data_IF_273039994686
#
_entry.id   IF_273039994686
#
_cell.length_a   1.000
_cell.length_b   1.000
_cell.length_c   1.000
_cell.angle_alpha   90.00
_cell.angle_beta   90.00
_cell.angle_gamma   90.00
#
_symmetry.space_group_name_H-M   'P 1'
#
loop_
_entity.id
_entity.type
_entity.pdbx_description
1 polymer ?
#
# COMPACT_ATOMS: atom_id res chain seq x y z
N UNK A 1 0.22 1.47 -27.45
CA UNK A 1 1.26 2.61 -27.26
C UNK A 1 0.70 3.92 -27.55
N UNK A 2 1.52 4.40 -26.92
CA UNK A 2 0.79 5.97 -26.28
C UNK A 2 2.00 7.01 -27.51
N UNK A 3 1.31 7.83 -27.73
CA UNK A 3 1.72 9.15 -29.13
C UNK A 3 1.54 10.57 -27.98
N UNK A 4 0.92 10.79 -27.26
CA UNK A 4 0.92 12.27 -26.30
C UNK A 4 0.91 12.12 -25.46
N UNK A 5 0.55 13.15 -24.22
CA UNK A 5 0.76 13.53 -23.09
C UNK A 5 -0.34 13.12 -22.89
N UNK A 6 -1.76 13.80 -23.44
CA UNK A 6 -2.83 13.13 -23.07
C UNK A 6 -3.39 11.77 -22.87
N UNK A 7 -2.98 11.10 -23.75
CA UNK A 7 -3.34 9.88 -24.31
C UNK A 7 -1.73 8.96 -23.06
N UNK A 8 -1.14 9.30 -22.68
CA UNK A 8 -0.36 8.87 -21.17
C UNK A 8 -1.45 9.02 -20.10
N UNK A 9 -1.78 9.98 -19.97
CA UNK A 9 -3.24 10.55 -19.06
C UNK A 9 -4.41 9.57 -19.01
N UNK A 10 -4.65 9.49 -19.97
CA UNK A 10 -5.96 8.71 -20.40
C UNK A 10 -5.87 7.41 -20.09
N UNK A 11 -4.62 6.40 -19.98
CA UNK A 11 -4.40 5.31 -20.18
C UNK A 11 -3.83 4.56 -18.93
N UNK A 12 -3.23 5.58 -18.19
CA UNK A 12 -2.14 5.46 -17.19
C UNK A 12 -2.83 3.82 -16.42
N UNK A 13 -4.20 4.02 -15.57
CA UNK A 13 -4.60 2.89 -14.81
C UNK A 13 -5.22 1.88 -15.32
N UNK A 14 -5.29 2.01 -16.65
CA UNK A 14 -5.51 0.38 -17.33
C UNK A 14 -4.31 -0.01 -17.89
N UNK A 15 -2.68 0.53 -17.98
CA UNK A 15 -1.99 -0.20 -17.59
C UNK A 15 -1.53 -0.81 -16.89
N UNK A 16 -1.34 0.05 -15.57
CA UNK A 16 -1.00 -0.17 -14.23
C UNK A 16 -1.85 -1.62 -13.96
N UNK A 17 -3.31 -1.71 -14.01
CA UNK A 17 -4.17 -2.70 -14.27
C UNK A 17 -3.24 -3.75 -15.00
N UNK A 18 -2.89 -3.39 -16.05
CA UNK A 18 -2.57 -4.75 -17.01
C UNK A 18 -1.06 -5.14 -16.59
N UNK A 19 -0.30 -4.51 -15.90
CA UNK A 19 1.27 -4.99 -15.92
C UNK A 19 1.31 -5.57 -14.15
N UNK A 20 0.39 -5.19 -13.56
CA UNK A 20 0.13 -5.71 -12.17
C UNK A 20 -0.88 -7.13 -12.17
N UNK A 21 -1.61 -6.99 -13.33
CA UNK A 21 -2.76 -8.49 -13.15
C UNK A 21 -3.56 -7.89 -11.97
N UNK A 22 -4.12 -6.81 -11.44
CA UNK A 22 -4.94 -6.30 -10.69
C UNK A 22 -6.31 -6.45 -10.97
N UNK A 23 -7.35 -6.37 -10.53
CA UNK A 23 -8.46 -6.87 -10.89
C UNK A 23 -9.25 -4.96 -11.36
N UNK A 24 -9.32 -4.27 -10.98
CA UNK A 24 -9.75 -2.62 -10.97
C UNK A 24 -8.82 -1.87 -10.75
N UNK A 25 -9.09 -0.55 -10.89
CA UNK A 25 -8.86 0.51 -10.32
C UNK A 25 -9.71 1.21 -10.01
N UNK A 26 -9.69 2.13 -8.71
CA UNK A 26 -10.97 3.27 -8.02
C UNK A 26 -10.37 4.38 -9.06
N UNK A 27 -9.54 4.61 -9.88
CA UNK A 27 -9.17 6.10 -10.61
C UNK A 27 -10.57 6.22 -11.33
N UNK A 28 -10.54 7.85 -10.84
CA UNK A 28 -12.05 8.68 -11.43
C UNK A 28 -11.77 9.19 -13.28
N UNK A 29 -10.50 8.49 -13.29
CA UNK A 29 -10.35 9.48 -15.18
C UNK A 29 -9.88 11.03 -14.68
N UNK A 30 -9.81 11.85 -13.39
CA UNK A 30 -9.70 12.92 -13.40
C UNK A 30 -7.80 13.22 -12.98
N UNK A 31 -7.00 14.20 -13.48
CA UNK A 31 -6.07 14.62 -12.60
C UNK A 31 -6.25 15.97 -12.01
N UNK A 32 -5.17 16.59 -11.26
CA UNK A 32 -5.16 18.06 -10.39
C UNK A 32 -3.89 18.17 -10.92
N UNK A 33 -4.11 19.57 -10.73
CA UNK A 33 -2.72 20.34 -10.81
C UNK A 33 -2.34 20.69 -9.40
N UNK A 34 -1.67 20.51 -8.23
CA UNK A 34 -1.47 21.01 -7.42
C UNK A 34 -0.23 22.42 -7.45
N UNK A 35 -0.87 23.52 -6.67
CA UNK A 35 -0.49 25.01 -6.56
C UNK A 35 1.63 24.47 -6.83
N UNK A 36 1.76 25.72 -7.77
CA UNK A 36 3.74 25.61 -8.15
C UNK A 36 4.28 25.52 -6.70
N UNK A 37 4.04 26.47 -5.39
CA UNK A 37 4.92 26.53 -4.42
C UNK A 37 4.73 24.92 -3.32
N UNK A 38 4.25 24.36 -3.64
CA UNK A 38 3.69 23.39 -2.61
C UNK A 38 5.19 22.32 -2.71
N UNK A 39 5.67 21.92 -1.11
CA UNK A 39 6.42 20.45 -1.44
C UNK A 39 5.70 19.32 -1.66
N UNK A 40 4.45 19.08 -2.05
CA UNK A 40 4.14 17.96 -2.37
C UNK A 40 4.15 17.39 -3.96
N UNK A 41 4.80 16.55 -4.33
CA UNK A 41 5.10 16.30 -5.50
C UNK A 41 3.61 15.14 -6.60
N UNK A 42 3.10 14.94 -5.40
CA UNK A 42 2.16 14.03 -6.08
C UNK A 42 0.99 13.78 -4.64
N UNK A 43 -0.14 13.21 -5.24
CA UNK A 43 -1.14 12.35 -4.23
C UNK A 43 -2.50 11.94 -4.79
N UNK A 44 -3.10 10.73 -4.07
CA UNK A 44 -4.33 10.13 -4.14
C UNK A 44 -5.11 11.44 -3.72
N UNK A 45 -6.68 11.68 -3.81
CA UNK A 45 -7.67 11.93 -3.28
C UNK A 45 -8.70 10.59 -3.43
N UNK A 46 -9.93 10.94 -1.81
CA UNK A 46 -10.63 10.43 -1.42
C UNK A 46 -11.98 10.28 -2.85
N UNK A 47 -12.22 11.10 -3.76
CA UNK A 47 -12.93 10.71 -5.17
C UNK A 47 -12.67 9.73 -6.04
N UNK A 48 -10.70 9.31 -5.95
CA UNK A 48 -10.42 8.89 -6.98
C UNK A 48 -9.45 9.31 -7.99
N UNK A 49 -9.63 10.61 -7.63
CA UNK A 49 -8.46 11.58 -8.42
C UNK A 49 -7.15 11.42 -8.69
N UNK A 50 -6.56 11.91 -8.87
CA UNK A 50 -4.77 12.01 -9.07
C UNK A 50 -4.38 13.59 -9.09
N UNK A 51 -3.50 13.82 -7.62
CA UNK A 51 -3.18 15.32 -8.07
C UNK A 51 -1.48 15.29 -7.89
N UNK A 52 -1.14 15.95 -8.96
CA UNK A 52 0.25 15.74 -9.31
C UNK A 52 0.76 17.65 -9.65
N UNK A 53 2.12 17.23 -9.10
CA UNK A 53 2.99 18.86 -9.05
C UNK A 53 2.95 18.96 -10.59
N UNK A 54 3.02 20.87 -10.92
CA UNK A 54 3.61 20.76 -12.14
C UNK A 54 4.93 20.76 -12.75
N UNK A 55 6.12 20.62 -11.79
CA UNK A 55 7.38 20.79 -12.03
C UNK A 55 7.97 19.50 -12.12
N UNK A 56 7.09 18.79 -11.08
CA UNK A 56 8.29 17.67 -10.54
C UNK A 56 7.53 16.23 -11.53
N UNK A 57 6.05 16.45 -12.00
CA UNK A 57 5.50 15.46 -13.04
C UNK A 57 4.74 15.85 -14.60
N UNK A 58 4.13 17.22 -14.40
CA UNK A 58 3.28 17.27 -15.48
C UNK A 58 4.35 17.99 -16.42
N UNK A 59 5.47 18.85 -16.37
CA UNK A 59 6.03 19.45 -17.42
C UNK A 59 7.48 18.63 -17.54
N UNK A 60 7.67 17.76 -16.84
CA UNK A 60 8.91 16.69 -17.01
C UNK A 60 8.06 15.90 -18.25
N UNK A 61 7.17 15.32 -17.85
CA UNK A 61 6.42 14.52 -19.41
C UNK A 61 5.23 14.98 -20.61
N UNK A 62 5.33 16.16 -20.23
CA UNK A 62 4.78 17.00 -21.31
C UNK A 62 6.42 17.37 -22.04
N UNK A 63 7.27 17.88 -22.16
CA UNK A 63 8.64 17.97 -21.91
C UNK A 63 8.93 16.58 -23.27
N UNK A 64 8.98 15.16 -22.46
CA UNK A 64 9.26 14.31 -23.15
C UNK A 64 8.53 14.08 -24.47
N UNK A 65 7.40 14.26 -24.38
CA UNK A 65 6.59 13.84 -25.76
C UNK A 65 7.02 14.94 -26.96
N UNK A 66 7.12 16.36 -26.41
CA UNK A 66 7.01 17.74 -27.26
C UNK A 66 8.38 17.22 -28.16
N UNK A 67 9.72 16.12 -27.19
CA UNK A 67 10.89 16.27 -27.81
C UNK A 67 11.15 14.54 -28.35
N UNK A 68 9.98 14.05 -28.55
CA UNK A 68 9.77 12.76 -28.93
C UNK A 68 10.53 11.93 -29.86
N UNK A 69 11.54 10.98 -29.71
CA UNK A 69 12.24 10.20 -30.56
C UNK A 69 13.86 10.80 -30.77
N UNK A 70 14.03 12.16 -29.74
CA UNK A 70 15.24 12.68 -29.41
C UNK A 70 16.03 12.01 -28.60
N UNK A 71 17.39 12.02 -28.52
CA UNK A 71 18.10 11.35 -27.73
C UNK A 71 18.32 12.62 -26.42
N UNK A 72 18.60 12.47 -25.33
CA UNK A 72 18.22 13.22 -24.18
C UNK A 72 19.63 12.80 -23.04
N UNK A 73 20.16 13.66 -22.95
CA UNK A 73 21.26 13.42 -21.64
C UNK A 73 20.52 12.82 -20.83
N UNK A 74 21.42 11.87 -19.34
CA UNK A 74 21.75 10.95 -18.69
C UNK A 74 19.78 12.07 -17.51
N UNK A 75 20.85 13.20 -17.04
CA UNK A 75 19.73 13.95 -15.57
C UNK A 75 18.52 14.73 -16.87
N UNK A 76 18.30 14.69 -18.26
CA UNK A 76 16.91 14.50 -18.72
C UNK A 76 15.93 13.23 -18.52
N UNK A 77 16.45 11.98 -18.68
CA UNK A 77 15.68 10.74 -18.90
C UNK A 77 15.68 10.60 -17.24
N UNK A 78 16.66 10.89 -16.41
CA UNK A 78 16.52 10.81 -14.71
C UNK A 78 14.96 11.25 -14.75
N UNK A 79 14.99 12.65 -14.50
CA UNK A 79 13.44 13.33 -14.55
C UNK A 79 12.15 13.04 -15.22
N UNK A 80 12.63 12.59 -16.52
CA UNK A 80 11.49 11.60 -17.04
C UNK A 80 10.98 10.72 -16.62
N UNK A 81 12.22 9.54 -16.06
CA UNK A 81 11.65 8.33 -15.30
C UNK A 81 11.19 8.81 -14.00
N UNK A 82 11.84 9.87 -13.56
CA UNK A 82 10.99 9.80 -12.04
C UNK A 82 9.51 10.33 -11.70
N UNK A 83 9.47 11.13 -12.64
CA UNK A 83 7.99 11.53 -13.24
C UNK A 83 6.79 10.46 -13.54
N UNK A 84 7.32 9.40 -14.81
CA UNK A 84 6.66 8.31 -14.97
C UNK A 84 7.05 7.22 -13.45
N UNK A 85 7.34 7.27 -12.79
CA UNK A 85 7.76 6.34 -11.20
C UNK A 85 6.77 6.86 -10.19
N UNK A 86 6.57 8.16 -10.52
CA UNK A 86 5.19 8.75 -9.75
C UNK A 86 3.75 8.48 -10.66
N UNK A 87 3.80 8.79 -11.68
CA UNK A 87 2.26 8.54 -12.22
C UNK A 87 2.14 6.94 -11.96
N UNK A 88 2.99 6.25 -11.80
CA UNK A 88 3.07 4.24 -11.64
C UNK A 88 2.44 4.41 -10.03
N UNK A 89 3.05 5.07 -9.52
CA UNK A 89 2.98 4.69 -7.71
C UNK A 89 1.37 5.16 -7.41
N UNK A 90 1.35 6.56 -7.73
CA UNK A 90 -0.10 6.92 -7.27
C UNK A 90 -1.21 5.71 -8.23
N UNK A 91 -0.90 5.43 -8.98
CA UNK A 91 -1.97 4.51 -10.12
C UNK A 91 -2.22 3.17 -8.99
N UNK A 92 -1.07 2.65 -8.59
CA UNK A 92 -0.68 1.25 -7.49
C UNK A 92 -1.85 1.99 -6.31
N UNK A 93 -1.73 3.16 -6.17
CA UNK A 93 -2.47 3.39 -4.64
C UNK A 93 -4.22 3.08 -4.80
N UNK A 94 -4.59 3.06 -6.24
CA UNK A 94 -5.77 2.91 -6.76
C UNK A 94 -6.23 1.84 -7.18
N UNK A 95 -5.43 0.70 -6.80
CA UNK A 95 -6.05 -0.52 -7.19
C UNK A 95 -6.44 -1.36 -6.17
N UNK A 96 -7.58 -1.86 -6.21
CA UNK A 96 -8.61 -2.30 -5.21
C UNK A 96 -8.68 -4.32 -5.76
N UNK A 97 -8.77 -4.72 -4.66
CA UNK A 97 -9.54 -6.17 -5.02
C UNK A 97 -10.57 -6.45 -5.52
N UNK A 98 -11.44 -7.51 -5.77
CA UNK A 98 -12.75 -8.03 -6.09
C UNK A 98 -14.02 -7.33 -5.27
N UNK A 99 -14.90 -7.10 -5.24
CA UNK A 99 -16.23 -5.73 -4.42
C UNK A 99 -15.29 -5.23 -3.32
N UNK A 100 -14.28 -4.66 -3.92
CA UNK A 100 -13.75 -3.74 -2.55
C UNK A 100 -13.49 -2.02 -3.98
N UNK A 101 -13.31 -0.94 -2.93
CA UNK A 101 -12.79 0.40 -3.69
C UNK A 101 -12.23 1.38 -2.93
N UNK A 102 -11.57 2.57 -3.39
CA UNK A 102 -10.86 3.12 -2.43
C UNK A 102 -11.17 3.40 -1.35
N UNK A 103 -12.58 3.77 -1.63
CA UNK A 103 -13.69 4.42 -0.69
C UNK A 103 -14.36 3.59 0.55
N UNK A 104 -13.28 2.99 0.91
CA UNK A 104 -13.39 1.75 2.15
C UNK A 104 -12.24 0.99 2.91
N UNK A 105 -12.13 1.08 3.87
CA UNK A 105 -12.75 2.18 5.47
C UNK A 105 -11.87 3.14 5.87
N UNK A 106 -11.94 4.36 5.86
CA UNK A 106 -11.51 5.38 6.63
C UNK A 106 -10.66 4.72 7.53
N UNK A 107 -11.03 3.95 8.29
CA UNK A 107 -10.81 3.58 9.50
C UNK A 107 -9.08 2.66 9.54
N UNK A 108 -8.78 2.13 8.47
CA UNK A 108 -7.62 2.17 8.09
C UNK A 108 -6.36 2.54 8.15
N UNK A 109 -7.20 3.95 7.81
CA UNK A 109 -5.83 4.78 7.34
C UNK A 109 -5.35 5.17 8.78
N UNK A 110 -5.81 5.65 9.83
CA UNK A 110 -5.31 6.15 11.22
C UNK A 110 -4.19 5.49 12.11
N UNK A 111 -3.72 4.28 11.36
CA UNK A 111 -2.85 3.87 12.06
C UNK A 111 -1.48 4.18 11.18
N UNK A 112 -0.27 4.50 11.65
CA UNK A 112 1.05 4.78 11.48
C UNK A 112 1.23 3.35 10.66
N UNK A 113 0.83 2.18 11.29
CA UNK A 113 1.40 1.10 10.75
C UNK A 113 1.31 0.80 9.44
N UNK A 114 -0.19 0.50 8.56
CA UNK A 114 -1.37 0.66 7.94
C UNK A 114 -0.69 2.00 6.89
N UNK A 115 -0.45 3.04 6.95
CA UNK A 115 0.38 3.66 6.16
C UNK A 115 1.55 3.98 5.94
N UNK A 116 2.57 3.32 6.84
CA UNK A 116 3.78 2.74 6.12
C UNK A 116 3.64 1.55 5.52
N UNK A 117 3.08 0.67 5.98
CA UNK A 117 2.95 -0.73 4.78
C UNK A 117 2.45 -0.43 3.50
N UNK A 118 1.08 0.73 3.30
CA UNK A 118 0.85 0.81 2.41
C UNK A 118 2.13 1.49 1.11
N UNK A 119 2.63 2.71 1.56
CA UNK A 119 3.70 3.42 0.53
C UNK A 119 4.57 2.30 0.40
N UNK A 120 4.86 1.73 1.95
CA UNK A 120 6.20 0.96 1.66
C UNK A 120 5.87 -0.49 0.24
N UNK A 121 4.93 -1.00 0.41
CA UNK A 121 4.54 -1.83 -0.53
C UNK A 121 3.77 -1.29 -1.77
N UNK A 122 3.73 -0.26 -1.78
CA UNK A 122 3.44 0.87 -3.28
C UNK A 122 4.92 0.93 -3.69
N UNK A 123 5.45 1.67 -3.03
CA UNK A 123 7.05 2.04 -4.04
C UNK A 123 7.68 0.54 -4.09
N UNK A 124 7.70 -0.55 -3.41
CA UNK A 124 8.37 -1.38 -3.85
C UNK A 124 7.76 -1.93 -4.91
N UNK A 125 6.58 -2.50 -5.09
CA UNK A 125 5.60 -2.75 -6.57
C UNK A 125 6.18 -1.89 -7.70
N UNK A 126 6.00 -0.53 -7.27
CA UNK A 126 6.25 0.52 -8.53
C UNK A 126 8.23 0.15 -9.00
N UNK A 127 8.98 0.05 -8.11
CA UNK A 127 10.38 -0.16 -8.31
C UNK A 127 10.55 -1.53 -9.09
N UNK A 128 9.89 -2.89 -8.92
CA UNK A 128 10.16 -4.03 -9.37
C UNK A 128 9.33 -3.83 -10.91
N UNK A 129 8.13 -3.06 -11.19
CA UNK A 129 7.36 -3.16 -12.90
C UNK A 129 7.40 -1.72 -12.95
N UNK A 130 7.84 -1.50 -12.71
CA UNK A 130 8.28 0.19 -13.75
C UNK A 130 9.23 0.12 -14.66
N UNK A 131 9.95 -0.32 -15.18
CA UNK A 131 10.27 -1.24 -16.50
C UNK A 131 9.36 -2.15 -17.49
N UNK A 132 8.39 -2.52 -17.19
CA UNK A 132 7.05 -3.24 -17.83
C UNK A 132 5.99 -2.26 -17.64
N UNK A 133 5.64 -1.12 -17.10
CA UNK A 133 5.14 -0.06 -17.18
C UNK A 133 5.40 0.97 -18.62
N UNK A 134 7.07 0.94 -18.26
CA UNK A 134 7.48 1.82 -19.76
C UNK A 134 7.30 0.91 -21.29
N UNK A 135 7.62 -0.40 -20.67
CA UNK A 135 7.49 -1.06 -21.56
C UNK A 135 6.12 -0.94 -22.49
N UNK A 136 4.70 -1.26 -21.63
CA UNK A 136 3.76 -1.63 -22.53
C UNK A 136 3.41 -0.56 -22.57
N UNK A 137 3.48 1.41 -22.49
CA UNK A 137 2.97 2.53 -22.76
C UNK A 137 4.02 2.36 -24.42
N UNK A 138 5.35 1.76 -24.26
CA UNK A 138 6.27 1.95 -25.28
C UNK A 138 6.60 3.63 -25.49
N UNK A 139 7.46 3.64 -24.44
CA UNK A 139 7.81 4.97 -24.01
C UNK A 139 9.76 5.04 -24.60
N UNK A 140 10.12 3.58 -24.75
CA UNK A 140 11.56 3.78 -25.27
C UNK A 140 11.80 4.40 -27.00
N UNK A 141 10.60 4.35 -27.75
CA UNK A 141 10.32 5.69 -29.11
C UNK A 141 10.16 6.63 -28.54
N UNK A 142 9.76 7.24 -27.47
CA UNK A 142 9.43 8.64 -27.10
C UNK A 142 10.69 9.22 -26.36
N UNK A 143 11.10 8.35 -25.17
CA UNK A 143 12.33 9.28 -24.60
C UNK A 143 13.12 7.93 -24.48
N UNK A 144 14.22 7.64 -25.78
CA UNK A 144 15.31 6.27 -26.03
C UNK A 144 16.06 6.36 -24.63
N UNK A 145 16.40 5.31 -24.19
CA UNK A 145 17.38 4.64 -22.84
C UNK A 145 16.40 5.38 -21.79
N UNK A 146 15.08 5.67 -21.39
CA UNK A 146 14.29 5.61 -20.43
C UNK A 146 14.37 4.35 -19.38
N UNK A 147 14.23 3.37 -19.96
CA UNK A 147 14.42 2.05 -19.07
C UNK A 147 15.20 2.06 -18.49
N UNK A 148 16.76 2.17 -18.64
CA UNK A 148 17.95 2.43 -18.57
C UNK A 148 18.77 3.34 -17.25
N UNK A 149 17.69 4.30 -17.60
CA UNK A 149 17.55 5.82 -16.47
C UNK A 149 17.42 5.25 -14.83
N UNK A 150 18.44 6.51 -14.27
CA UNK A 150 17.98 6.51 -13.02
C UNK A 150 16.38 7.38 -12.28
N UNK A 151 15.87 6.31 -11.76
CA UNK A 151 15.09 6.96 -10.66
C UNK A 151 15.12 6.87 -9.28
N UNK A 152 15.94 8.10 -8.32
CA UNK A 152 16.47 7.54 -6.98
C UNK A 152 15.26 6.84 -6.33
N UNK A 153 15.32 5.79 -5.07
CA UNK A 153 14.43 5.71 -4.16
C UNK A 153 13.66 6.86 -3.89
N UNK A 154 13.13 7.82 -3.96
CA UNK A 154 11.71 8.47 -3.36
C UNK A 154 11.06 7.93 -1.95
N UNK A 155 10.76 6.78 -1.58
CA UNK A 155 10.10 6.14 -0.77
C UNK A 155 10.87 5.50 0.10
N UNK A 156 12.40 5.53 -0.30
CA UNK A 156 13.00 3.91 0.41
C UNK A 156 13.12 3.96 1.33
N UNK A 157 12.10 4.58 2.46
CA UNK A 157 12.05 4.63 3.48
C UNK A 157 11.43 3.19 4.42
N UNK A 158 10.82 2.86 3.72
CA UNK A 158 9.75 1.94 4.33
C UNK A 158 10.10 0.42 3.19
N UNK A 159 10.85 0.61 2.78
CA UNK A 159 11.03 -0.81 2.05
C UNK A 159 11.73 -1.41 2.46
N UNK A 160 12.74 -1.23 3.50
CA UNK A 160 13.44 -2.51 4.22
C UNK A 160 13.15 -3.12 5.16
N UNK A 161 11.61 -2.68 5.45
CA UNK A 161 10.51 -3.38 6.39
C UNK A 161 9.81 -4.38 5.39
N UNK A 162 8.89 -4.08 4.21
CA UNK A 162 8.52 -4.84 3.19
C UNK A 162 9.37 -5.84 2.64
N UNK A 163 10.79 -5.19 2.11
CA UNK A 163 11.73 -6.31 1.96
C UNK A 163 11.86 -7.53 2.58
N UNK A 164 12.19 -7.21 3.71
CA UNK A 164 12.58 -8.61 4.87
C UNK A 164 11.04 -9.18 5.33
N UNK A 165 10.22 -8.29 5.28
CA UNK A 165 8.61 -9.32 5.73
C UNK A 165 8.31 -10.10 4.21
N UNK A 166 8.04 -9.55 3.27
CA UNK A 166 7.63 -10.34 1.84
C UNK A 166 8.93 -11.14 1.84
N UNK A 167 10.01 -10.95 1.74
CA UNK A 167 11.07 -12.25 1.91
C UNK A 167 11.09 -13.50 3.02
N UNK A 168 10.59 -12.90 4.08
CA UNK A 168 10.45 -14.47 4.88
C UNK A 168 9.04 -14.52 4.52
N UNK A 169 8.28 -14.00 4.32
CA UNK A 169 6.63 -14.84 3.95
C UNK A 169 6.69 -15.61 2.76
N UNK A 170 7.62 -15.20 1.75
CA UNK A 170 8.18 -15.43 0.75
C UNK A 170 8.56 -17.39 0.61
N UNK A 171 9.92 -17.37 1.55
CA UNK A 171 10.58 -18.25 1.84
C UNK A 171 9.68 -19.39 2.58
N UNK A 172 8.99 -19.04 3.90
CA UNK A 172 7.96 -19.95 4.18
C UNK A 172 6.95 -20.75 3.29
N UNK A 173 6.25 -19.76 2.82
CA UNK A 173 4.90 -20.32 1.53
C UNK A 173 5.44 -20.73 0.13
N UNK A 174 6.90 -20.48 0.08
CA UNK A 174 6.96 -21.64 -0.98
C UNK A 174 7.19 -19.74 -2.51
N UNK A 175 6.82 -18.80 -2.04
CA UNK A 175 6.62 -17.70 -3.26
C UNK A 175 8.31 -16.81 -3.20
N UNK A 176 8.88 -16.24 -4.27
CA UNK A 176 9.85 -15.50 -3.96
C UNK A 176 9.23 -13.96 -3.64
N UNK A 177 10.00 -12.91 -3.03
CA UNK A 177 9.74 -11.31 -2.57
C UNK A 177 8.73 -10.54 -3.39
N UNK A 178 9.13 -10.84 -4.53
CA UNK A 178 8.13 -10.18 -5.75
C UNK A 178 6.51 -10.72 -5.56
N UNK A 179 6.64 -11.69 -5.59
CA UNK A 179 5.18 -12.46 -5.62
C UNK A 179 4.25 -11.84 -4.55
N UNK A 180 5.28 -11.90 -3.54
CA UNK A 180 4.21 -11.54 -2.13
C UNK A 180 4.11 -10.34 -2.32
N UNK A 181 5.05 -9.05 -2.75
CA UNK A 181 4.81 -7.74 -3.17
C UNK A 181 3.59 -7.53 -4.25
N UNK A 182 3.45 -8.14 -4.98
CA UNK A 182 2.51 -8.33 -5.88
C UNK A 182 1.12 -8.67 -5.55
N UNK A 183 1.33 -9.73 -4.85
CA UNK A 183 -0.43 -9.69 -4.27
C UNK A 183 -0.67 -9.11 -3.00
N UNK A 184 -0.07 -8.33 -3.06
CA UNK A 184 -0.35 -6.96 -1.82
C UNK A 184 -0.59 -5.76 -2.65
N UNK A 185 0.16 -5.19 -3.49
CA UNK A 185 0.22 -4.13 -4.25
C UNK A 185 -1.38 -4.26 -5.20
N UNK A 186 -1.70 -5.45 -5.30
CA UNK A 186 -3.39 -5.20 -6.28
C UNK A 186 -4.50 -5.20 -5.44
N UNK A 187 -4.23 -4.58 -3.98
CA UNK A 187 -5.58 -4.67 -3.51
C UNK A 187 -5.30 -3.42 -2.89
N UNK A 188 -6.50 -3.08 -1.60
CA UNK A 188 -6.57 -1.20 -1.10
C UNK A 188 -5.89 -1.63 0.10
N UNK A 189 -5.33 -0.66 0.62
CA UNK A 189 -4.20 -0.55 1.65
C UNK A 189 -4.49 -1.12 3.09
N UNK A 190 -6.35 -1.60 3.46
CA UNK A 190 -6.98 -2.15 4.34
C UNK A 190 -6.08 -3.53 4.32
N UNK A 191 -6.48 -4.12 2.54
CA UNK A 191 -6.07 -5.49 2.78
C UNK A 191 -4.63 -5.74 2.05
N UNK A 192 -3.85 -5.35 2.28
CA UNK A 192 -2.80 -5.30 2.42
C UNK A 192 -2.20 -6.47 3.80
N UNK A 193 -2.54 -6.18 5.02
CA UNK A 193 -2.02 -7.30 5.87
C UNK A 193 -2.86 -8.70 5.62
N UNK A 194 -4.30 -8.36 5.29
CA UNK A 194 -5.01 -9.44 5.37
C UNK A 194 -4.59 -10.45 4.69
N UNK A 195 -3.63 -9.79 3.13
CA UNK A 195 -3.03 -10.92 1.86
C UNK A 195 -2.12 -11.12 2.45
N UNK A 196 -0.92 -11.03 3.12
CA UNK A 196 -0.01 -11.52 3.75
C UNK A 196 -0.76 -12.59 4.76
N UNK A 197 -1.62 -12.11 5.81
CA UNK A 197 -2.32 -13.27 6.45
C UNK A 197 -2.69 -14.71 6.03
N UNK A 198 -3.47 -14.40 4.75
CA UNK A 198 -3.67 -15.55 3.72
C UNK A 198 -2.54 -16.49 3.37
N UNK A 199 -1.44 -15.64 2.69
CA UNK A 199 -0.74 -16.53 2.28
C UNK A 199 -0.25 -17.47 3.46
N UNK A 200 -0.09 -17.17 4.66
CA UNK A 200 0.51 -17.61 6.19
C UNK A 200 -0.55 -18.73 6.03
N UNK A 201 -2.00 -18.42 6.28
CA UNK A 201 -2.97 -19.14 6.62
C UNK A 201 -3.29 -20.53 5.87
N UNK A 202 -3.30 -20.16 4.56
CA UNK A 202 -3.57 -21.39 3.77
C UNK A 202 -2.38 -22.60 3.51
N UNK A 203 -1.12 -21.99 3.78
CA UNK A 203 0.28 -22.74 4.02
C UNK A 203 -0.21 -23.65 5.63
N UNK A 204 -0.65 -23.07 6.38
CA UNK A 204 -0.26 -23.90 7.88
C UNK A 204 -1.60 -24.44 8.31
N UNK A 205 -2.57 -23.91 8.22
CA UNK A 205 -4.04 -23.47 8.97
C UNK A 205 -5.28 -23.81 8.49
N UNK A 206 -5.28 -23.91 6.75
CA UNK A 206 -6.40 -24.09 6.06
C UNK A 206 -6.87 -25.86 6.17
N UNK A 207 -6.18 -26.38 6.20
CA UNK A 207 -6.52 -28.07 6.51
C UNK A 207 -6.60 -28.46 7.75
N UNK A 208 -6.72 -27.57 9.22
CA UNK A 208 -6.74 -27.62 10.46
C UNK A 208 -7.78 -26.29 11.19
N UNK A 209 -8.21 -25.65 10.41
CA UNK A 209 -8.92 -24.32 10.87
C UNK A 209 -10.28 -24.42 9.76
N UNK A 210 -11.55 -24.63 10.29
CA UNK A 210 -12.67 -24.85 10.04
C UNK A 210 -12.93 -23.27 8.96
N UNK A 211 -13.80 -23.34 7.76
CA UNK A 211 -14.19 -22.32 7.11
C UNK A 211 -14.80 -21.14 7.41
N UNK A 212 -15.97 -21.71 8.31
CA UNK A 212 -16.14 -20.83 9.79
C UNK A 212 -15.58 -19.52 10.16
N UNK A 213 -14.56 -20.52 10.69
CA UNK A 213 -13.22 -19.70 11.46
C UNK A 213 -12.15 -19.06 10.66
N UNK A 214 -12.13 -19.50 9.28
CA UNK A 214 -11.34 -18.58 8.70
C UNK A 214 -10.87 -16.81 8.78
N UNK A 215 -12.02 -16.24 8.20
CA UNK A 215 -11.81 -14.78 8.11
C UNK A 215 -11.56 -14.47 9.88
N UNK A 216 -11.73 -15.03 11.37
CA UNK A 216 -10.72 -14.70 12.13
C UNK A 216 -9.59 -15.04 12.31
N UNK A 217 -8.95 -16.06 11.73
CA UNK A 217 -7.54 -16.47 11.89
C UNK A 217 -6.71 -15.70 11.11
N UNK A 218 -7.15 -15.25 9.60
CA UNK A 218 -6.68 -14.36 9.10
C UNK A 218 -6.76 -12.93 9.70
N UNK A 219 -8.00 -11.96 9.99
CA UNK A 219 -7.19 -11.39 11.35
C UNK A 219 -6.74 -10.96 12.11
N UNK A 220 -6.49 -12.39 12.68
CA UNK A 220 -5.04 -12.39 14.15
C UNK A 220 -4.69 -12.01 13.39
N UNK A 221 -4.27 -12.90 12.51
CA UNK A 221 -2.00 -12.75 12.22
C UNK A 221 -1.96 -11.83 11.71
N UNK A 222 -3.03 -10.80 10.90
CA UNK A 222 -2.54 -9.87 10.21
C UNK A 222 -2.18 -8.77 11.24
N UNK A 223 -3.11 -8.76 12.16
CA UNK A 223 -2.95 -7.72 13.69
C UNK A 223 -1.53 -8.19 14.46
N UNK A 224 -1.32 -9.39 14.59
CA UNK A 224 0.17 -9.00 14.70
C UNK A 224 1.24 -8.96 14.16
N UNK A 225 0.81 -8.43 12.96
CA UNK A 225 2.12 -7.73 11.88
C UNK A 225 1.89 -6.12 12.46
N UNK A 226 1.04 -5.57 13.06
CA UNK A 226 0.75 -4.09 13.20
C UNK A 226 1.92 -3.64 14.15
N UNK A 227 2.19 -4.12 15.24
CA UNK A 227 2.94 -3.15 16.11
C UNK A 227 4.31 -3.44 15.79
N UNK A 228 5.12 -3.92 15.04
CA UNK A 228 6.72 -3.56 14.94
C UNK A 228 6.56 -2.55 13.84
N UNK A 229 5.52 -2.71 12.96
CA UNK A 229 5.55 -1.63 12.03
C UNK A 229 5.21 -0.31 12.36
N UNK A 230 4.20 -0.35 12.88
CA UNK A 230 3.83 1.10 13.45
C UNK A 230 4.97 1.96 14.56
N UNK A 231 6.27 1.00 14.79
CA UNK A 231 7.57 1.36 15.25
C UNK A 231 8.40 2.38 14.44
N UNK A 232 8.05 2.43 13.04
CA UNK A 232 8.57 2.89 12.00
C UNK A 232 8.04 4.29 12.13
N UNK A 233 8.85 4.87 12.79
CA UNK A 233 8.52 6.61 12.92
C UNK A 233 9.81 7.59 12.35
N UNK A 234 9.73 8.91 12.00
CA UNK A 234 10.41 9.63 11.92
C UNK A 234 11.93 9.39 11.06
N UNK A 235 11.76 8.45 10.26
CA UNK A 235 12.53 7.56 9.13
C UNK A 235 13.42 8.34 8.74
N UNK A 236 15.26 8.44 8.25
CA UNK A 236 15.76 9.01 7.34
C UNK A 236 16.40 8.09 6.36
N UNK A 237 16.07 7.91 5.51
CA UNK A 237 16.55 6.51 4.34
C UNK A 237 18.43 6.95 4.37
N UNK A 238 18.99 8.14 4.83
CA UNK A 238 20.53 8.04 4.61
C UNK A 238 20.99 7.43 6.01
N UNK A 239 20.18 7.71 7.22
CA UNK A 239 20.80 6.87 8.50
C UNK A 239 21.05 5.56 8.00
N UNK A 240 21.91 4.86 8.20
CA UNK A 240 21.92 3.13 8.02
C UNK A 240 21.35 2.42 9.69
N UNK A 241 21.35 3.30 10.55
CA UNK A 241 20.75 3.12 11.95
C UNK A 241 18.86 2.98 11.51
N UNK A 242 18.43 3.56 10.85
CA UNK A 242 17.19 3.63 10.92
C UNK A 242 16.80 2.78 9.20
N UNK A 243 17.50 2.34 8.71
CA UNK A 243 17.66 0.97 7.34
C UNK A 243 17.31 -0.08 8.18
N UNK A 244 18.58 -0.38 9.10
CA UNK A 244 18.62 -1.56 10.14
C UNK A 244 17.41 -1.69 10.75
N UNK A 245 16.91 -0.54 11.61
CA UNK A 245 15.08 -0.81 12.33
C UNK A 245 14.26 -0.99 11.51
N UNK A 246 14.25 -0.41 10.18
CA UNK A 246 12.85 -0.97 9.17
C UNK A 246 13.04 -2.52 9.26
N UNK A 247 14.27 -2.95 8.51
CA UNK A 247 14.36 -4.14 8.42
C UNK A 247 14.38 -5.12 9.46
N UNK A 248 14.19 -4.54 10.35
CA UNK A 248 14.22 -4.96 11.79
C UNK A 248 12.39 -5.50 12.23
N UNK A 249 11.83 -4.05 12.20
CA UNK A 249 10.27 -4.30 11.99
C UNK A 249 9.69 -5.20 10.95
N UNK A 250 9.91 -5.30 9.97
CA UNK A 250 9.31 -6.82 9.16
C UNK A 250 9.79 -7.85 9.65
N UNK A 251 10.91 -8.32 9.99
CA UNK A 251 11.31 -9.67 10.52
C UNK A 251 10.79 -9.49 11.61
N UNK A 252 10.82 -8.95 12.57
CA UNK A 252 9.89 -8.92 13.58
C UNK A 252 7.78 -8.90 13.13
N UNK A 253 7.76 -8.66 12.55
CA UNK A 253 6.13 -8.50 12.05
C UNK A 253 5.73 -9.54 11.38
N UNK A 254 7.15 -10.62 10.80
CA UNK A 254 6.89 -12.07 10.78
C UNK A 254 7.00 -13.34 10.98
N UNK A 255 7.60 -12.29 12.72
CA UNK A 255 8.13 -13.42 13.30
C UNK A 255 6.37 -13.53 14.39
N UNK A 256 5.49 -11.75 14.73
CA UNK A 256 4.56 -12.21 15.26
C UNK A 256 3.33 -12.57 14.74
N UNK A 257 3.96 -12.53 13.36
CA UNK A 257 2.61 -13.55 12.54
C UNK A 257 2.56 -14.77 12.54
N UNK A 258 3.99 -15.89 12.49
CA UNK A 258 4.18 -17.15 12.90
C UNK A 258 3.60 -17.74 14.23
N UNK A 259 4.07 -16.31 15.05
CA UNK A 259 3.90 -16.72 16.38
C UNK A 259 2.56 -17.28 16.88
N UNK A 260 1.39 -16.33 16.20
CA UNK A 260 0.17 -16.74 16.07
C UNK A 260 -0.91 -17.35 15.12
N UNK A 261 0.04 -17.54 14.31
CA UNK A 261 -0.35 -18.97 13.54
C UNK A 261 -0.08 -20.51 14.31
N UNK A 262 1.43 -20.18 15.13
CA UNK A 262 1.56 -21.56 15.89
C UNK A 262 0.52 -21.24 17.35
N UNK A 263 0.05 -20.35 17.91
CA UNK A 263 -1.08 -20.41 18.74
C UNK A 263 -2.57 -20.98 17.80
N UNK A 264 -2.74 -20.56 16.67
CA UNK A 264 -4.38 -20.94 16.20
C UNK A 264 -4.28 -22.36 16.19
N UNK A 265 -2.79 -23.10 15.40
CA UNK A 265 -2.91 -24.15 14.94
C UNK A 265 -2.92 -25.23 16.55
N UNK A 266 -2.59 -24.33 17.77
CA UNK A 266 -2.63 -25.47 18.91
C UNK A 266 -3.91 -25.52 19.30
N UNK A 267 -4.94 -24.46 18.95
CA UNK A 267 -6.17 -23.59 19.84
C UNK A 267 -7.21 -25.01 19.03
N UNK A 268 -7.20 -25.28 17.63
CA UNK A 268 -7.24 -26.03 16.83
C UNK A 268 -7.36 -27.72 17.19
N UNK A 269 -5.97 -27.67 16.84
CA UNK A 269 -5.50 -29.15 17.06
C UNK A 269 -5.81 -29.96 18.97
N UNK A 270 -5.94 -28.60 19.72
CA UNK A 270 -6.80 -29.29 20.89
C UNK A 270 -8.57 -29.57 21.15
N UNK A 271 -8.80 -29.09 19.66
CA UNK A 271 -10.38 -28.80 19.57
C UNK A 271 -10.85 -29.61 18.33
N UNK A 272 -10.19 -30.85 18.11
CA UNK A 272 -10.70 -31.98 17.54
C UNK A 272 -12.19 -32.08 17.23
N UNK A 273 -12.69 -32.14 18.24
CA UNK A 273 -14.59 -32.71 18.91
C UNK A 273 -14.97 -31.52 18.31
N UNK A 274 -14.72 -30.00 18.78
CA UNK A 274 -15.38 -29.04 17.99
C UNK A 274 -15.36 -28.77 16.73
N UNK A 275 -13.82 -28.81 16.05
CA UNK A 275 -14.31 -28.91 14.83
C UNK A 275 -14.90 -30.39 14.13
N UNK A 276 -14.98 -31.46 14.64
CA UNK A 276 -16.00 -32.62 13.49
C UNK A 276 -17.19 -31.92 14.13
N UNK A 277 -17.84 -31.31 14.83
CA UNK A 277 -19.09 -30.76 14.51
C UNK A 277 -19.35 -29.68 14.43
N UNK A 278 -18.11 -28.30 14.16
CA UNK A 278 -18.62 -27.45 12.80
C UNK A 278 -18.33 -27.65 11.42
N UNK A 279 -17.38 -28.99 11.25
CA UNK A 279 -17.76 -29.54 9.94
C UNK A 279 -19.43 -30.07 9.68
N UNK A 280 -19.61 -30.62 10.49
CA UNK A 280 -20.33 -31.23 10.18
C UNK A 280 -22.09 -30.27 10.14
N UNK A 281 -21.57 -29.03 10.18
CA UNK A 281 -22.40 -28.15 10.29
C UNK A 281 -23.58 -27.74 11.45
N UNK A 282 -22.92 -28.79 12.56
CA UNK A 282 -23.91 -29.02 13.95
C UNK A 282 -24.23 -27.71 14.83
N UNK A 283 -23.00 -26.77 14.67
CA UNK A 283 -22.22 -25.96 15.27
C UNK A 283 -22.67 -24.39 15.61
N UNK A 284 -23.68 -24.10 14.50
CA UNK A 284 -24.51 -23.02 13.90
C UNK A 284 -25.70 -22.72 15.13
N UNK A 285 -25.51 -23.45 16.34
CA UNK A 285 -27.13 -22.36 17.36
C UNK A 285 -26.08 -21.83 18.16
N UNK A 286 -26.44 -20.63 18.11
CA UNK A 286 -26.49 -19.39 18.70
C UNK A 286 -26.43 -19.54 20.31
N UNK A 287 -25.31 -19.01 21.21
CA UNK A 287 -26.11 -19.31 22.53
C UNK A 287 -27.00 -18.29 22.71
N UNK A 288 -28.16 -18.96 22.75
CA UNK A 288 -29.22 -17.93 23.63
C UNK A 288 -29.08 -17.00 25.14
N UNK A 289 -28.56 -16.32 24.45
CA UNK A 289 -28.26 -15.10 25.10
C UNK A 289 -29.74 -14.57 25.49
N UNK A 290 -30.40 -14.84 26.94
CA UNK A 290 -31.04 -14.88 27.60
C UNK A 290 -31.45 -13.35 28.22
N UNK A 291 -32.67 -12.26 27.29
CA UNK A 291 -32.58 -11.26 27.71
C UNK A 291 -32.54 -10.54 28.83
N UNK A 292 -31.90 -10.45 29.92
CA UNK A 292 -31.98 -9.81 30.99
C UNK A 292 -32.42 -8.28 30.94
N UNK A 293 -33.56 -8.14 31.36
CA UNK A 293 -34.88 -7.02 31.18
C UNK A 293 -34.64 -6.71 32.44
N UNK A 294 -33.90 -5.51 32.51
CA UNK A 294 -34.31 -4.40 33.97
C UNK A 294 -34.26 -3.00 33.11
N UNK A 295 -35.59 -2.26 33.19
CA UNK A 295 -35.47 -1.11 32.46
C UNK A 295 -34.81 -0.07 33.57
N UNK A 296 -34.57 1.24 33.07
CA UNK A 296 -34.80 2.72 33.23
C UNK A 296 -34.87 3.52 32.28
N UNK A 297 -35.36 4.22 31.70
CA UNK A 297 -35.95 5.36 30.93
C UNK A 297 -35.21 6.85 31.42
N UNK A 298 -34.77 7.69 30.45
CA UNK A 298 -34.18 9.16 30.72
C UNK A 298 -34.14 9.67 29.31
N UNK A 299 -35.07 10.29 29.22
CA UNK A 299 -35.19 11.45 27.55
C UNK A 299 -34.36 12.34 27.09
N UNK A 300 -34.16 12.40 25.69
CA UNK A 300 -33.41 13.42 25.21
C UNK A 300 -32.63 14.85 25.65
N UNK A 301 -32.12 15.55 24.72
CA UNK A 301 -32.60 15.86 23.51
C UNK A 301 -31.74 16.05 22.38
N UNK A 302 -32.74 16.61 21.05
CA UNK A 302 -31.64 17.23 19.84
C UNK A 302 -30.65 18.08 19.92
N UNK A 303 -29.70 18.41 19.21
CA UNK A 303 -29.18 19.22 18.81
C UNK A 303 -29.02 19.14 17.17
N UNK A 304 -29.52 20.24 16.24
CA UNK A 304 -28.59 20.10 15.20
C UNK A 304 -27.43 20.95 15.02
N UNK A 305 -26.65 21.01 14.00
CA UNK A 305 -25.39 21.38 13.52
C UNK A 305 -23.83 20.69 13.58
N UNK A 306 -23.76 20.60 12.26
CA UNK A 306 -23.09 21.25 11.23
C UNK A 306 -21.90 20.43 11.18
N UNK A 307 -20.89 21.14 10.10
CA UNK A 307 -19.82 20.95 9.54
C UNK A 307 -19.31 19.39 8.70
N UNK A 308 -19.94 19.08 7.80
CA UNK A 308 -18.87 18.13 6.96
C UNK A 308 -16.99 18.18 7.13
N UNK A 309 -16.37 17.49 8.19
CA UNK A 309 -14.83 17.42 7.69
C UNK A 309 -14.45 17.25 7.16
N UNK A 310 -13.56 18.48 6.36
CA UNK A 310 -12.33 18.56 5.34
C UNK A 310 -12.21 17.42 5.90
N UNK A 311 -12.09 16.17 4.33
CA UNK A 311 -11.20 14.84 4.67
C UNK A 311 -9.92 15.50 4.76
N UNK A 312 -8.60 14.60 5.96
CA UNK A 312 -6.90 15.16 5.19
C UNK A 312 -6.59 14.27 3.40
N UNK A 313 -6.18 15.42 3.41
CA UNK A 313 -5.65 15.37 1.55
C UNK A 313 -4.00 14.60 1.76
N UNK A 314 -3.90 13.34 1.65
CA UNK A 314 -2.88 12.75 1.30
C UNK A 314 -1.79 13.69 1.18
N UNK A 315 -0.86 13.72 1.96
CA UNK A 315 0.31 14.48 1.49
C UNK A 315 1.49 14.17 2.21
N UNK A 316 1.86 12.90 1.54
CA UNK A 316 3.55 12.13 1.85
C UNK A 316 4.49 12.86 1.29
N UNK A 317 5.18 13.76 2.61
CA UNK A 317 6.63 13.76 2.65
C UNK A 317 6.78 14.11 4.48
N UNK A 318 7.82 13.57 5.24
CA UNK A 318 8.49 13.55 5.95
C UNK A 318 8.88 15.34 5.39
N UNK A 319 8.88 16.73 6.08
CA UNK A 319 9.64 17.47 6.57
C UNK A 319 11.06 17.38 6.81
N UNK A 320 12.15 17.35 5.92
CA UNK A 320 13.66 17.37 6.40
C UNK A 320 13.62 18.22 7.05
N UNK A 321 14.02 18.60 8.30
CA UNK A 321 14.15 19.63 9.36
C UNK A 321 15.31 19.65 9.39
N UNK A 322 16.11 20.20 8.58
CA UNK A 322 17.69 20.63 8.83
C UNK A 322 17.66 21.84 10.37
N UNK A 323 18.25 20.81 11.06
CA UNK A 323 19.11 21.96 11.57
C UNK A 323 19.49 23.27 11.74
N UNK A 324 19.43 24.06 12.55
CA UNK A 324 20.23 25.63 12.40
C UNK A 324 21.88 25.18 12.42
N UNK A 325 22.42 25.78 11.16
CA UNK A 325 23.91 26.06 11.87
C UNK A 325 23.61 27.28 12.85
N UNK A 326 25.21 26.87 13.61
CA UNK A 326 25.55 28.01 14.38
C UNK A 326 26.07 28.68 13.40
N UNK A 327 25.62 30.65 13.80
CA UNK A 327 25.85 31.40 13.07
C UNK A 327 27.77 32.06 13.76
N UNK A 328 28.60 32.95 13.05
CA UNK A 328 30.24 33.00 13.32
C UNK A 328 29.90 33.56 14.01
N UNK A 329 30.75 33.24 15.18
CA UNK A 329 32.00 33.61 15.94
C UNK A 329 32.40 35.10 15.82
N UNK A 330 32.41 36.49 16.55
CA UNK A 330 32.69 37.36 16.20
C UNK A 330 34.22 37.40 17.11
#
# INVERSE_FOLDING_TARGET
MVSSFDELMQVQAAVTIAVLEAHHSSWNNKYEVLPHDTKQVSGVSWDGSIRYHPRDVIEPLREMFERAGQHHDSATLDRYREALRTVFHENIHLLAGPGTSLAFPLDAHDGNAHRTFEEAVTERATQNELNNFIARLGLERIAPGISTAQAPDAYGAYVPAVDTLSAAVGADVGLDAEGVIRRMAVVNAAEKFPVAAELLYSKHLSELVPETAKADAIRRIAEAMHAPLAAIHDYDSKDPSDVRMAALAGRSAFRNASEEVGKIAGEWSANQDLRRTLDAGLGATTPLHKPQRDGRAAEGPHADGGDSPTPPSWSAKPTDRRRPTPGPAR
#
